data_IF_602278660010
#
_entry.id   IF_602278660010
#
_cell.length_a   1.000
_cell.length_b   1.000
_cell.length_c   1.000
_cell.angle_alpha   90.00
_cell.angle_beta   90.00
_cell.angle_gamma   90.00
#
_symmetry.space_group_name_H-M   'P 1'
#
loop_
_entity.id
_entity.type
_entity.pdbx_description
1 polymer ?
#
# COMPACT_ATOMS: atom_id res chain seq x y z
N UNK A 1 -16.51 -10.72 -16.27
CA UNK A 1 -16.52 -10.78 -14.87
C UNK A 1 -16.80 -9.48 -14.52
N UNK A 2 -17.35 -9.29 -13.52
CA UNK A 2 -17.55 -7.56 -13.01
C UNK A 2 -16.89 -7.62 -11.71
N UNK A 3 -16.47 -6.19 -11.84
CA UNK A 3 -15.66 -5.18 -11.41
C UNK A 3 -15.58 -5.90 -10.12
N UNK A 4 -16.17 -6.77 -9.45
CA UNK A 4 -16.30 -7.13 -8.08
C UNK A 4 -15.70 -8.16 -7.75
N UNK A 5 -15.66 -8.93 -8.70
CA UNK A 5 -15.23 -10.18 -8.72
C UNK A 5 -13.63 -10.15 -9.14
N UNK A 6 -13.22 -9.15 -10.30
CA UNK A 6 -11.51 -8.77 -10.60
C UNK A 6 -10.95 -8.66 -8.89
N UNK A 7 -11.67 -7.70 -7.74
CA UNK A 7 -11.37 -6.94 -6.66
C UNK A 7 -11.04 -7.95 -6.08
N UNK A 8 -11.84 -9.02 -5.45
CA UNK A 8 -11.75 -9.94 -4.31
C UNK A 8 -10.94 -11.00 -5.23
N UNK A 9 -10.16 -11.41 -6.49
CA UNK A 9 -9.24 -11.87 -6.85
C UNK A 9 -7.70 -11.27 -6.51
N UNK A 10 -7.93 -9.99 -6.77
CA UNK A 10 -7.02 -8.95 -5.96
C UNK A 10 -6.72 -8.86 -5.01
N UNK A 11 -7.77 -9.17 -4.22
CA UNK A 11 -7.28 -9.25 -2.42
C UNK A 11 -7.06 -11.02 -1.79
N UNK A 12 -7.66 -11.58 -2.78
CA UNK A 12 -6.80 -13.02 -2.46
C UNK A 12 -5.62 -12.96 -2.49
N UNK A 13 -5.00 -13.08 -3.93
CA UNK A 13 -3.97 -12.87 -4.46
C UNK A 13 -3.30 -12.18 -3.37
N UNK A 14 -2.97 -11.05 -2.74
CA UNK A 14 -2.78 -10.29 -1.83
C UNK A 14 -2.69 -10.85 -0.65
N UNK A 15 -3.15 -11.28 -0.24
CA UNK A 15 -3.27 -12.38 1.14
C UNK A 15 -2.18 -13.32 0.83
N UNK A 16 -2.44 -14.01 -0.06
CA UNK A 16 -1.15 -15.42 -0.30
C UNK A 16 -0.04 -14.82 -0.33
N UNK A 17 0.90 -14.04 -0.55
CA UNK A 17 2.17 -13.55 -0.15
C UNK A 17 2.42 -13.04 1.34
N UNK A 18 1.66 -12.47 1.90
CA UNK A 18 1.70 -12.67 3.30
C UNK A 18 1.10 -11.51 4.17
N UNK A 19 0.02 -10.60 3.50
CA UNK A 19 -0.66 -9.79 3.46
C UNK A 19 -1.47 -9.86 4.75
N UNK A 20 -1.57 -9.49 6.22
CA UNK A 20 -2.97 -10.19 7.00
C UNK A 20 -3.82 -9.42 6.88
N UNK A 21 -4.10 -8.49 6.13
CA UNK A 21 -5.29 -7.48 5.76
C UNK A 21 -5.35 -6.78 4.54
N UNK A 22 -6.20 -7.16 3.89
CA UNK A 22 -6.17 -6.40 2.08
C UNK A 22 -7.67 -6.02 1.71
N UNK A 23 -7.50 -4.54 1.05
CA UNK A 23 -8.84 -3.83 1.42
C UNK A 23 -8.51 -2.81 -0.06
N UNK A 24 -9.98 -2.58 -0.22
CA UNK A 24 -9.83 -1.03 -1.43
C UNK A 24 -11.10 0.03 -1.33
N UNK A 25 -10.32 0.91 -2.19
CA UNK A 25 -11.05 2.31 -2.16
C UNK A 25 -11.26 2.55 -3.60
N UNK A 26 -12.16 3.23 -4.08
CA UNK A 26 -11.64 4.42 -5.21
C UNK A 26 -10.85 5.55 -4.75
N UNK A 27 -10.17 5.65 -5.55
CA UNK A 27 -8.85 6.85 -5.08
C UNK A 27 -9.27 8.43 -5.02
N UNK A 28 -10.73 8.78 -5.46
CA UNK A 28 -10.93 10.00 -5.07
C UNK A 28 -11.48 10.40 -3.56
N UNK A 29 -11.43 8.69 -2.82
CA UNK A 29 -11.77 9.37 -1.27
C UNK A 29 -10.18 9.50 -0.51
N UNK A 30 -9.53 9.83 -1.41
CA UNK A 30 -8.19 10.02 -0.86
C UNK A 30 -7.52 11.36 -1.41
N UNK A 31 -8.13 11.95 -2.09
CA UNK A 31 -7.77 12.89 -2.83
C UNK A 31 -7.55 14.20 -2.04
N UNK A 32 -8.22 14.41 -0.65
CA UNK A 32 -7.96 15.49 0.63
C UNK A 32 -7.84 14.83 1.71
N UNK A 33 -7.23 13.47 2.50
CA UNK A 33 -7.13 13.45 3.67
C UNK A 33 -5.92 13.57 3.83
N UNK A 34 -5.54 13.42 5.10
CA UNK A 34 -4.21 13.93 5.85
C UNK A 34 -3.27 13.73 5.32
N UNK A 35 -3.01 12.72 4.85
CA UNK A 35 -1.35 12.13 4.62
C UNK A 35 -1.77 12.76 2.89
N UNK A 36 -2.55 12.98 2.68
CA UNK A 36 -2.87 13.27 0.98
C UNK A 36 -2.17 14.85 0.71
N UNK A 37 -2.65 15.45 1.73
CA UNK A 37 -2.44 16.82 2.21
C UNK A 37 -0.58 17.17 2.25
N UNK A 38 -0.20 16.37 3.06
CA UNK A 38 1.28 16.11 3.73
C UNK A 38 2.02 15.18 2.18
N UNK A 39 1.81 14.88 1.53
CA UNK A 39 2.43 14.20 0.35
C UNK A 39 2.61 15.27 -0.92
N UNK A 40 1.70 16.29 -0.64
CA UNK A 40 1.90 17.46 -1.89
C UNK A 40 1.17 17.05 -2.77
N UNK A 41 1.67 17.76 -4.46
CA UNK A 41 1.15 17.78 -5.61
C UNK A 41 1.47 16.12 -6.20
N UNK A 42 3.26 15.24 -5.15
CA UNK A 42 2.91 14.41 -6.53
C UNK A 42 2.43 13.13 -5.40
N UNK A 43 1.61 13.33 -4.23
CA UNK A 43 0.75 12.98 -3.82
C UNK A 43 -0.24 11.96 -4.50
N UNK A 44 -1.09 11.94 -3.65
CA UNK A 44 -2.52 10.89 -3.99
C UNK A 44 -3.59 11.88 -5.44
N UNK A 45 -3.00 12.80 -5.38
CA UNK A 45 -3.84 14.00 -6.13
C UNK A 45 -3.75 13.09 -7.47
N UNK A 46 -3.07 12.26 -7.92
CA UNK A 46 -2.81 12.15 -9.34
C UNK A 46 -3.44 10.74 -9.46
N UNK A 47 -3.83 10.16 -7.92
CA UNK A 47 -4.61 8.55 -8.56
C UNK A 47 -5.75 8.88 -8.96
N UNK A 48 -5.90 7.97 -10.14
CA UNK A 48 -6.90 7.16 -10.32
C UNK A 48 -7.52 5.98 -10.18
N UNK A 49 -8.95 5.85 -10.39
CA UNK A 49 -9.18 4.03 -10.32
C UNK A 49 -9.43 3.76 -8.54
N UNK A 50 -8.62 2.47 -8.45
CA UNK A 50 -9.31 1.65 -7.32
C UNK A 50 -7.29 2.06 -6.50
N UNK A 51 -7.54 2.67 -5.34
CA UNK A 51 -6.82 2.04 -4.70
C UNK A 51 -6.51 1.00 -3.68
N UNK A 52 -5.89 -0.39 -3.78
CA UNK A 52 -5.84 -1.39 -3.23
C UNK A 52 -4.83 -1.08 -1.34
N UNK A 53 -5.36 -1.41 -0.38
CA UNK A 53 -4.71 -0.95 0.88
C UNK A 53 -4.34 -2.71 1.70
N UNK A 54 -2.91 -2.41 1.63
CA UNK A 54 -2.29 -4.16 2.29
C UNK A 54 -1.77 -3.24 4.05
N UNK A 55 -2.31 -4.30 4.70
CA UNK A 55 -1.69 -4.20 6.15
C UNK A 55 -1.07 -5.48 6.73
N UNK A 56 0.05 -5.32 7.65
CA UNK A 56 0.48 -6.28 7.78
C UNK A 56 0.30 -6.02 9.53
N UNK A 57 0.19 -7.38 10.35
CA UNK A 57 -0.06 -7.65 11.56
C UNK A 57 1.58 -7.72 11.93
N UNK A 58 1.63 -6.89 13.02
CA UNK A 58 2.82 -7.26 14.21
C UNK A 58 2.49 -7.63 15.25
N UNK A 59 3.07 -8.38 16.25
CA UNK A 59 2.28 -8.75 17.53
C UNK A 59 3.44 -6.74 18.32
N UNK A 60 2.23 -6.32 19.04
CA UNK A 60 2.27 -5.39 19.40
C UNK A 60 3.75 -5.50 20.92
N UNK A 61 3.49 -7.02 21.41
CA UNK A 61 4.91 -6.79 21.95
C UNK A 61 6.54 -7.64 21.63
N UNK A 62 6.29 -7.43 20.65
CA UNK A 62 7.36 -7.49 19.01
C UNK A 62 6.91 -6.59 17.93
N UNK A 63 7.27 -5.16 17.95
CA UNK A 63 7.73 -3.99 17.59
C UNK A 63 8.50 -4.06 16.36
N UNK A 64 9.40 -4.94 16.02
CA UNK A 64 10.59 -5.01 15.44
C UNK A 64 10.19 -4.81 13.56
N UNK A 65 8.77 -5.14 13.28
CA UNK A 65 8.38 -5.16 11.47
C UNK A 65 8.04 -3.09 11.61
N UNK A 66 8.57 -2.40 11.99
CA UNK A 66 7.75 -0.83 12.70
C UNK A 66 9.40 -0.27 13.13
N UNK A 67 10.81 -0.79 13.30
CA UNK A 67 11.45 -0.05 13.38
C UNK A 67 11.84 0.06 12.32
N UNK A 68 12.22 1.74 12.34
CA UNK A 68 13.43 2.24 11.24
C UNK A 68 14.76 1.85 11.23
N UNK A 69 15.60 1.03 10.18
CA UNK A 69 16.86 0.47 10.01
C UNK A 69 17.31 1.24 9.30
N UNK A 70 18.89 0.80 9.03
CA UNK A 70 20.27 1.78 8.15
C UNK A 70 19.67 1.68 6.64
N UNK A 71 19.06 0.42 6.51
CA UNK A 71 18.32 -0.08 4.81
C UNK A 71 17.40 1.29 4.16
N UNK A 72 16.62 2.37 5.08
CA UNK A 72 15.90 3.39 5.27
C UNK A 72 14.59 3.10 4.78
N UNK A 73 14.04 2.15 6.03
CA UNK A 73 12.26 1.77 6.13
C UNK A 73 12.42 1.33 6.74
N UNK A 74 11.41 0.16 7.46
CA UNK A 74 10.90 -0.44 8.37
C UNK A 74 10.68 -2.04 7.66
N UNK A 75 11.15 -2.63 8.11
CA UNK A 75 10.93 -4.30 7.68
C UNK A 75 9.72 -4.67 7.42
N UNK A 76 8.73 -3.97 7.89
CA UNK A 76 7.59 -4.42 7.62
C UNK A 76 6.79 -3.41 6.14
N UNK A 77 7.23 -2.50 5.76
CA UNK A 77 7.55 -1.40 4.66
C UNK A 77 8.04 -2.60 3.37
N UNK A 78 9.00 -3.44 3.59
CA UNK A 78 9.84 -3.87 3.00
C UNK A 78 9.33 -5.26 2.51
N UNK A 79 8.28 -5.76 3.81
CA UNK A 79 7.04 -7.08 3.25
C UNK A 79 6.14 -6.48 2.06
N UNK A 80 5.58 -5.57 2.78
CA UNK A 80 4.64 -4.83 1.86
C UNK A 80 5.01 -4.71 0.61
N UNK A 81 6.00 -3.86 0.10
CA UNK A 81 6.46 -3.47 -1.24
C UNK A 81 7.35 -5.07 -2.32
N UNK A 82 7.64 -5.96 -1.35
CA UNK A 82 7.90 -6.85 -1.78
C UNK A 82 6.32 -7.83 -2.52
N UNK A 83 5.21 -7.85 -1.73
CA UNK A 83 3.82 -8.20 -2.00
C UNK A 83 4.00 -7.42 -3.51
N UNK A 84 3.82 -6.21 -3.18
CA UNK A 84 3.67 -5.30 -4.35
C UNK A 84 4.08 -5.18 -5.82
N UNK A 85 5.46 -5.76 -5.41
CA UNK A 85 6.42 -6.32 -6.52
C UNK A 85 5.86 -7.32 -7.28
N UNK A 86 5.20 -8.52 -6.43
CA UNK A 86 4.52 -9.66 -7.01
C UNK A 86 3.58 -8.93 -7.94
N UNK A 87 2.17 -8.52 -6.71
CA UNK A 87 0.92 -8.23 -7.67
C UNK A 87 0.79 -7.08 -8.60
N UNK A 88 2.07 -6.40 -8.76
CA UNK A 88 2.03 -5.38 -9.91
C UNK A 88 2.01 -6.23 -11.38
N UNK A 89 2.91 -7.17 -11.37
CA UNK A 89 3.48 -7.64 -12.78
C UNK A 89 2.07 -8.73 -13.04
N UNK A 90 1.40 -9.04 -12.08
CA UNK A 90 0.43 -10.20 -12.38
C UNK A 90 -0.78 -9.33 -13.07
N UNK A 91 -1.14 -7.98 -12.56
CA UNK A 91 -2.17 -7.27 -12.89
C UNK A 91 -2.19 -7.20 -14.40
N UNK A 92 -1.31 -6.95 -14.86
CA UNK A 92 -1.29 -6.53 -16.31
C UNK A 92 -2.00 -7.70 -17.39
N UNK A 93 -1.10 -8.72 -16.93
CA UNK A 93 -1.13 -9.93 -17.95
C UNK A 93 -2.66 -10.33 -17.38
N UNK A 94 -3.11 -10.56 -16.66
CA UNK A 94 -4.32 -11.32 -15.91
C UNK A 94 -5.45 -10.44 -16.66
N UNK A 95 -5.95 -8.89 -16.09
CA UNK A 95 -6.98 -7.99 -16.30
C UNK A 95 -6.55 -6.63 -17.18
N UNK A 96 -5.37 -6.50 -17.53
CA UNK A 96 -5.12 -5.32 -18.21
C UNK A 96 -5.00 -4.47 -17.44
N UNK A 97 -4.59 -4.32 -16.33
CA UNK A 97 -4.88 -3.72 -15.11
C UNK A 97 -3.42 -2.53 -14.86
N UNK A 98 -2.60 -1.91 -15.07
CA UNK A 98 -1.71 -1.08 -14.57
C UNK A 98 -2.06 -0.58 -12.90
N UNK A 99 -0.71 -0.91 -12.50
CA UNK A 99 -0.45 -0.36 -11.00
C UNK A 99 0.48 0.88 -10.93
N UNK A 100 0.42 1.31 -9.97
CA UNK A 100 1.57 2.30 -9.25
C UNK A 100 1.50 1.84 -7.36
N UNK A 101 2.76 1.84 -7.58
CA UNK A 101 3.30 1.12 -5.82
C UNK A 101 3.18 2.83 -5.35
N UNK A 102 2.32 3.07 -3.69
CA UNK A 102 1.90 4.37 -3.27
C UNK A 102 2.84 4.48 -1.89
N UNK A 103 4.19 5.19 -1.92
CA UNK A 103 4.88 4.47 -0.67
C UNK A 103 4.03 4.55 0.81
N UNK A 104 4.09 4.46 1.73
CA UNK A 104 4.10 4.88 2.76
C UNK A 104 4.96 5.20 3.61
N UNK A 105 5.37 6.45 2.91
CA UNK A 105 6.21 7.56 3.81
C UNK A 105 5.70 8.32 5.24
N UNK A 106 6.06 7.17 6.60
CA UNK A 106 6.04 7.95 7.76
C UNK A 106 6.94 8.86 8.04
N UNK A 107 6.83 9.93 7.60
CA UNK A 107 7.34 11.35 7.84
C UNK A 107 7.46 11.34 9.37
N UNK A 108 8.99 10.94 10.25
CA UNK A 108 8.83 11.84 11.30
C UNK A 108 9.13 13.12 10.97
N UNK A 109 7.86 13.77 11.45
CA UNK A 109 8.31 15.56 12.01
C UNK A 109 9.41 15.25 12.73
N UNK A 110 10.59 15.78 12.73
CA UNK A 110 11.25 16.21 13.40
C UNK A 110 11.32 17.28 14.02
N UNK A 111 10.42 17.44 15.16
CA UNK A 111 10.36 18.51 16.34
C UNK A 111 11.44 18.91 16.57
N UNK A 112 12.11 19.91 15.64
CA UNK A 112 13.54 20.42 15.93
C UNK A 112 13.05 21.69 17.18
N UNK A 113 13.37 20.96 17.99
CA UNK A 113 13.25 22.09 19.73
C UNK A 113 14.66 22.85 19.51
#
# INVERSE_FOLDING_TARGET
MSGDETLDKILEKALGPGASVAGFLPAQHLEDCPSARAAGPQGFATCTGTTVVLGLYHDPARPELDWWDEDGGTPGDRILRDIIRELSPWLLPAYGITSRDIPCRCMTAASTL
#
